data_IF_608109222111
#
_entry.id   IF_608109222111
#
_cell.length_a   1.000
_cell.length_b   1.000
_cell.length_c   1.000
_cell.angle_alpha   90.00
_cell.angle_beta   90.00
_cell.angle_gamma   90.00
#
_symmetry.space_group_name_H-M   'P 1'
#
loop_
_entity.id
_entity.type
_entity.pdbx_description
1 polymer ?
#
# COMPACT_ATOMS: atom_id res chain seq x y z
N UNK A 1 49.59 -34.68 -20.91
CA UNK A 1 49.25 -33.47 -20.10
C UNK A 1 48.21 -32.82 -20.10
N UNK A 2 47.15 -33.66 -19.27
CA UNK A 2 45.68 -32.69 -18.97
C UNK A 2 45.62 -31.56 -18.22
N UNK A 3 45.35 -30.31 -18.79
CA UNK A 3 44.69 -29.46 -17.96
C UNK A 3 43.64 -29.82 -17.52
N UNK A 4 42.83 -30.01 -16.15
CA UNK A 4 41.77 -29.97 -15.83
C UNK A 4 41.04 -28.07 -15.67
N UNK A 5 40.17 -27.83 -16.56
CA UNK A 5 39.95 -26.53 -16.50
C UNK A 5 38.85 -26.57 -15.02
N UNK A 6 39.34 -26.18 -14.37
CA UNK A 6 38.58 -26.23 -12.58
C UNK A 6 37.50 -24.97 -13.40
N UNK A 7 35.78 -25.49 -13.68
CA UNK A 7 35.18 -24.11 -13.86
C UNK A 7 34.84 -23.99 -12.25
N UNK A 8 34.67 -22.35 -12.22
CA UNK A 8 34.40 -21.62 -11.16
C UNK A 8 32.92 -21.53 -11.80
N UNK A 9 31.88 -21.72 -10.21
CA UNK A 9 30.76 -21.70 -10.68
C UNK A 9 30.53 -20.24 -10.42
N UNK A 10 29.42 -20.01 -11.47
CA UNK A 10 29.69 -18.66 -11.44
C UNK A 10 29.07 -18.24 -9.74
N UNK A 11 29.58 -16.84 -9.88
CA UNK A 11 29.39 -16.28 -8.16
C UNK A 11 27.36 -16.08 -7.96
N UNK A 12 26.43 -16.04 -8.93
CA UNK A 12 25.49 -15.85 -8.73
C UNK A 12 24.67 -17.33 -8.11
N UNK A 13 25.53 -18.74 -8.25
CA UNK A 13 24.75 -19.82 -7.16
C UNK A 13 25.13 -19.62 -5.48
N UNK A 14 25.26 -18.75 -5.28
CA UNK A 14 25.83 -18.65 -3.67
C UNK A 14 24.47 -17.65 -3.11
N UNK A 15 24.32 -16.86 -3.94
CA UNK A 15 23.14 -15.94 -3.79
C UNK A 15 21.68 -16.20 -4.47
N UNK A 16 21.71 -17.66 -4.85
CA UNK A 16 20.36 -18.38 -5.02
C UNK A 16 19.71 -19.39 -3.66
N UNK A 17 20.32 -19.15 -2.63
CA UNK A 17 19.73 -20.20 -1.36
C UNK A 17 19.39 -18.65 -0.17
N UNK A 18 19.34 -17.44 -0.60
CA UNK A 18 19.02 -16.55 0.55
C UNK A 18 18.05 -15.65 -0.34
N UNK A 19 16.86 -16.45 -0.74
CA UNK A 19 15.81 -15.48 -1.58
C UNK A 19 16.00 -14.29 -1.22
N UNK A 20 15.76 -13.73 0.48
CA UNK A 20 15.32 -13.12 1.31
C UNK A 20 16.72 -11.51 1.04
N UNK A 21 17.77 -12.33 1.14
CA UNK A 21 18.80 -11.37 1.07
C UNK A 21 19.24 -10.62 -0.47
N UNK A 22 18.78 -11.70 -1.22
CA UNK A 22 18.91 -11.48 -2.94
C UNK A 22 18.21 -10.29 -3.16
N UNK A 23 16.69 -10.85 -2.55
CA UNK A 23 15.14 -10.12 -2.67
C UNK A 23 15.84 -8.07 -2.11
N UNK A 24 17.12 -7.95 -1.16
CA UNK A 24 17.24 -7.00 -0.33
C UNK A 24 18.35 -5.96 -0.87
N UNK A 25 19.25 -7.22 -1.79
CA UNK A 25 20.66 -6.23 -1.82
C UNK A 25 20.73 -6.02 -3.62
N UNK A 26 19.82 -6.96 -4.21
CA UNK A 26 20.39 -7.05 -5.87
C UNK A 26 19.57 -6.63 -7.08
N UNK A 27 18.28 -5.21 -6.61
CA UNK A 27 17.32 -5.07 -7.60
C UNK A 27 16.96 -3.96 -6.91
N UNK A 28 16.40 -3.12 -7.49
CA UNK A 28 15.61 -1.82 -7.24
C UNK A 28 14.34 -2.25 -7.53
N UNK A 29 13.36 -2.72 -6.00
CA UNK A 29 12.56 -3.33 -5.64
C UNK A 29 11.34 -2.73 -5.87
N UNK A 30 10.45 -3.51 -7.79
CA UNK A 30 9.55 -3.45 -7.73
C UNK A 30 8.41 -4.37 -7.24
N UNK A 31 7.55 -3.51 -5.84
CA UNK A 31 6.80 -3.76 -5.30
C UNK A 31 5.25 -4.79 -5.90
N UNK A 32 5.47 -3.96 -7.16
CA UNK A 32 3.84 -3.60 -8.09
C UNK A 32 4.28 -5.29 -8.55
N UNK A 33 5.06 -6.05 -8.79
CA UNK A 33 4.96 -7.26 -8.79
C UNK A 33 4.48 -8.24 -8.23
N UNK A 34 4.01 -7.99 -7.00
CA UNK A 34 3.89 -8.72 -5.50
C UNK A 34 2.52 -9.05 -6.22
N UNK A 35 1.64 -7.97 -6.93
CA UNK A 35 0.12 -7.70 -7.32
C UNK A 35 -0.02 -8.51 -8.24
N UNK A 36 0.97 -9.28 -9.33
CA UNK A 36 0.62 -10.09 -10.19
C UNK A 36 1.06 -11.26 -10.26
N UNK A 37 1.27 -11.85 -9.19
CA UNK A 37 1.83 -13.49 -9.16
C UNK A 37 0.82 -14.25 -8.34
N UNK A 38 0.86 -14.93 -9.01
CA UNK A 38 -0.49 -16.00 -8.92
C UNK A 38 -0.39 -17.00 -7.62
N UNK A 39 0.52 -17.02 -6.81
CA UNK A 39 0.81 -17.82 -6.29
C UNK A 39 1.08 -17.38 -4.84
N UNK A 40 0.38 -15.70 -4.83
CA UNK A 40 0.18 -15.13 -3.71
C UNK A 40 -1.51 -14.77 -3.66
N UNK A 41 -1.71 -14.69 -1.98
CA UNK A 41 -3.02 -15.24 -1.24
C UNK A 41 -3.45 -13.32 -1.72
N UNK A 42 -4.67 -12.71 -1.73
CA UNK A 42 -5.08 -11.19 -1.92
C UNK A 42 -6.07 -11.07 -1.08
N UNK A 43 -6.36 -9.63 -0.33
CA UNK A 43 -7.13 -9.44 0.78
C UNK A 43 -7.64 -8.32 0.07
N UNK A 44 -8.79 -7.35 -0.10
CA UNK A 44 -9.97 -6.38 -0.35
C UNK A 44 -10.26 -5.87 0.43
N UNK A 45 -10.17 -4.41 0.83
CA UNK A 45 -10.69 -3.71 2.29
C UNK A 45 -12.42 -4.26 1.46
N UNK A 46 -13.50 -3.88 2.13
CA UNK A 46 -14.48 -4.21 1.96
C UNK A 46 -15.59 -4.02 2.89
N UNK A 47 -15.26 -3.84 4.02
CA UNK A 47 -16.56 -3.35 5.05
C UNK A 47 -16.29 -2.72 6.20
N UNK A 48 -16.93 -1.35 6.85
CA UNK A 48 -16.12 -1.03 8.31
C UNK A 48 -17.09 -2.15 9.47
N UNK A 49 -16.89 -3.02 10.19
CA UNK A 49 -17.35 -3.57 10.88
C UNK A 49 -17.24 -2.46 12.17
N UNK A 50 -16.20 -1.83 12.71
CA UNK A 50 -16.69 -1.13 13.83
C UNK A 50 -15.82 0.21 14.19
N UNK A 51 -16.00 1.14 14.72
CA UNK A 51 -15.34 2.92 15.05
C UNK A 51 -15.30 3.24 16.33
N UNK A 52 -14.59 3.26 16.91
CA UNK A 52 -14.56 4.19 18.17
C UNK A 52 -14.27 5.53 18.16
N UNK A 53 -14.91 6.76 17.86
CA UNK A 53 -14.14 8.12 17.71
C UNK A 53 -13.68 8.51 18.91
N UNK A 54 -13.75 7.81 19.75
CA UNK A 54 -12.74 7.91 21.06
C UNK A 54 -10.96 7.78 21.15
N UNK A 55 -11.22 6.55 20.72
CA UNK A 55 -10.08 6.18 20.47
C UNK A 55 -8.99 5.96 18.86
N UNK A 56 -10.04 6.35 18.10
CA UNK A 56 -9.19 6.51 16.42
C UNK A 56 -9.43 5.25 16.22
N UNK A 57 -9.57 4.08 16.81
CA UNK A 57 -9.56 2.77 16.30
C UNK A 57 -10.76 2.00 15.70
N UNK A 58 -10.63 1.24 14.68
CA UNK A 58 -11.56 0.55 13.58
C UNK A 58 -10.99 -1.03 13.26
N UNK A 59 -12.01 -1.70 12.71
CA UNK A 59 -11.62 -2.84 12.33
C UNK A 59 -12.53 -2.84 10.84
N UNK A 60 -11.37 -3.12 9.77
CA UNK A 60 -12.02 -3.59 8.47
C UNK A 60 -12.11 -5.04 7.99
N UNK A 61 -13.44 -5.44 7.85
CA UNK A 61 -13.47 -6.77 7.03
C UNK A 61 -13.11 -6.87 5.68
N UNK A 62 -11.87 -8.09 5.58
CA UNK A 62 -11.52 -8.02 4.17
C UNK A 62 -11.87 -9.24 3.69
N UNK A 63 -11.71 -9.45 2.30
CA UNK A 63 -12.16 -9.97 1.45
C UNK A 63 -11.04 -11.21 0.87
N UNK A 64 -11.16 -12.13 1.32
CA UNK A 64 -10.63 -13.06 0.40
C UNK A 64 -10.47 -12.89 -1.23
N UNK A 65 -9.41 -13.42 -2.13
CA UNK A 65 -9.40 -13.05 -3.31
C UNK A 65 -8.20 -13.94 -4.17
N UNK A 66 -8.88 -14.76 -5.53
CA UNK A 66 -7.26 -15.50 -5.78
C UNK A 66 -7.13 -14.52 -7.45
N UNK A 67 -6.39 -14.82 -7.94
CA UNK A 67 -5.18 -14.06 -8.65
C UNK A 67 -5.78 -15.32 -9.81
N UNK A 68 -6.28 -15.28 -11.42
CA UNK A 68 -6.65 -15.86 -12.20
C UNK A 68 -6.27 -15.64 -13.20
N UNK A 69 -5.23 -16.73 -14.25
CA UNK A 69 -5.55 -15.80 -15.54
C UNK A 69 -6.87 -16.25 -16.29
N UNK A 70 -7.37 -15.07 -17.22
CA UNK A 70 -8.53 -14.90 -17.83
C UNK A 70 -8.22 -15.84 -19.07
N UNK A 71 -8.61 -16.94 -18.86
CA UNK A 71 -8.87 -17.40 -20.44
C UNK A 71 -9.77 -17.03 -21.03
N UNK A 72 -9.24 -16.11 -22.16
CA UNK A 72 -9.98 -15.11 -23.35
C UNK A 72 -8.54 -14.84 -24.18
N UNK A 73 -8.96 -14.62 -25.46
CA UNK A 73 -7.92 -14.50 -26.16
C UNK A 73 -6.57 -13.17 -26.59
N UNK A 74 -7.50 -12.72 -25.06
CA UNK A 74 -5.86 -11.85 -24.80
C UNK A 74 -5.26 -12.71 -23.41
N UNK A 75 -4.10 -13.46 -23.52
CA UNK A 75 -3.64 -14.14 -22.47
C UNK A 75 -2.91 -13.32 -21.24
N UNK A 76 -2.77 -12.13 -21.36
CA UNK A 76 -2.31 -11.27 -20.48
C UNK A 76 -2.99 -10.69 -19.44
N UNK A 77 -4.39 -10.59 -19.43
CA UNK A 77 -5.64 -10.33 -18.63
C UNK A 77 -6.17 -11.13 -17.64
N UNK A 78 -5.94 -10.78 -15.91
CA UNK A 78 -6.14 -11.30 -14.97
C UNK A 78 -7.64 -11.03 -14.36
N UNK A 79 -8.25 -11.95 -13.42
CA UNK A 79 -9.40 -11.85 -12.99
C UNK A 79 -8.94 -11.92 -11.30
N UNK A 80 -9.49 -11.00 -10.49
CA UNK A 80 -9.27 -11.50 -9.26
C UNK A 80 -10.69 -11.67 -9.04
N UNK A 81 -10.97 -13.07 -8.18
CA UNK A 81 -12.02 -13.82 -8.12
C UNK A 81 -12.22 -14.59 -6.44
N UNK A 82 -13.51 -14.30 -5.34
CA UNK A 82 -13.36 -15.17 -4.20
C UNK A 82 -12.49 -16.64 -4.29
N UNK A 83 -12.10 -16.70 -3.16
CA UNK A 83 -11.32 -18.37 -3.24
C UNK A 83 -12.76 -18.97 -2.86
N UNK A 84 -12.63 -19.83 -3.47
CA UNK A 84 -14.11 -21.16 -3.25
C UNK A 84 -13.39 -22.08 -2.23
N UNK A 85 -14.64 -22.53 -1.21
CA UNK A 85 -13.89 -23.62 0.04
C UNK A 85 -13.25 -24.57 -0.40
N UNK A 86 -13.85 -25.07 -1.98
CA UNK A 86 -13.47 -26.28 -2.43
C UNK A 86 -11.96 -26.62 -2.62
N UNK A 87 -11.01 -25.02 -3.64
CA UNK A 87 -10.12 -25.00 -3.47
C UNK A 87 -8.73 -25.31 -2.57
N UNK A 88 -9.03 -24.41 -1.32
CA UNK A 88 -8.52 -25.15 0.45
C UNK A 88 -9.11 -25.35 1.26
N UNK A 89 -8.99 -26.43 2.32
CA UNK A 89 -9.32 -26.21 3.41
C UNK A 89 -9.17 -24.99 4.29
N UNK A 90 -10.40 -24.24 5.01
CA UNK A 90 -10.54 -23.03 5.58
C UNK A 90 -9.39 -23.16 6.83
N UNK A 91 -9.43 -24.81 7.42
CA UNK A 91 -7.87 -24.49 8.30
C UNK A 91 -6.67 -24.06 8.03
N UNK A 92 -6.45 -23.82 6.70
CA UNK A 92 -4.80 -23.89 6.43
C UNK A 92 -4.69 -22.85 5.91
N UNK A 93 -6.10 -21.37 5.66
CA UNK A 93 -5.46 -19.65 5.40
C UNK A 93 -6.63 -19.70 6.41
N UNK A 94 -6.21 -18.28 6.39
CA UNK A 94 -6.49 -16.92 6.65
C UNK A 94 -7.37 -16.76 5.98
N UNK A 95 -8.74 -16.71 6.69
CA UNK A 95 -10.26 -16.85 5.76
C UNK A 95 -10.69 -14.86 5.47
N UNK A 96 -11.31 -14.55 5.06
CA UNK A 96 -11.38 -13.30 5.16
C UNK A 96 -11.79 -12.67 6.75
N UNK A 97 -10.69 -12.02 6.60
CA UNK A 97 -9.83 -11.77 8.12
C UNK A 97 -10.80 -10.07 8.66
N UNK A 98 -10.71 -10.07 9.77
CA UNK A 98 -10.72 -8.39 10.44
C UNK A 98 -9.54 -7.74 11.07
N UNK A 99 -9.47 -6.82 10.99
CA UNK A 99 -7.96 -6.54 11.07
C UNK A 99 -8.13 -5.26 11.32
N UNK A 100 -7.18 -4.17 12.10
CA UNK A 100 -7.35 -3.01 12.92
C UNK A 100 -6.71 -1.88 11.60
N UNK A 101 -7.24 -0.77 11.90
CA UNK A 101 -6.64 0.62 11.70
C UNK A 101 -6.73 1.57 12.63
N UNK A 102 -6.01 2.60 12.75
CA UNK A 102 -6.28 3.56 13.45
C UNK A 102 -6.22 5.05 12.34
N UNK A 103 -6.75 5.86 13.06
CA UNK A 103 -6.72 7.00 12.43
C UNK A 103 -6.62 8.30 13.63
N UNK A 104 -5.76 8.79 13.42
CA UNK A 104 -4.59 10.05 14.54
C UNK A 104 -4.40 11.04 14.15
N UNK A 105 -5.03 11.88 14.70
CA UNK A 105 -4.95 13.79 14.50
C UNK A 105 -3.74 13.93 14.91
N UNK A 106 -2.92 14.47 13.51
CA UNK A 106 -1.28 14.65 14.58
C UNK A 106 -0.62 15.94 14.94
N UNK A 107 -1.65 16.71 13.68
CA UNK A 107 -1.98 18.35 13.28
C UNK A 107 -3.51 18.73 13.10
N UNK A 108 -3.41 19.93 12.99
CA UNK A 108 -4.68 20.35 12.51
C UNK A 108 -4.53 20.31 10.82
N UNK A 109 -3.77 19.70 10.03
CA UNK A 109 -4.04 19.58 9.01
C UNK A 109 -3.37 18.11 8.60
N UNK A 110 -3.01 17.01 9.36
CA UNK A 110 -2.55 15.99 9.33
C UNK A 110 -2.54 15.04 10.14
N UNK A 111 -3.69 13.75 9.58
CA UNK A 111 -4.32 12.93 9.99
C UNK A 111 -3.20 11.49 9.60
N UNK A 112 -2.81 10.66 10.73
CA UNK A 112 -1.59 9.31 10.57
C UNK A 112 -2.84 8.36 10.83
N UNK A 113 -2.60 7.19 9.51
CA UNK A 113 -3.44 6.23 9.42
C UNK A 113 -2.60 5.05 9.34
N UNK A 114 -2.91 4.04 9.76
CA UNK A 114 -1.96 3.07 10.61
C UNK A 114 -3.39 1.84 10.21
N UNK A 115 -2.43 1.06 9.54
CA UNK A 115 -3.37 -0.11 9.03
C UNK A 115 -2.42 -1.66 9.00
N UNK A 116 -3.51 -2.36 9.79
CA UNK A 116 -2.59 -3.74 9.60
C UNK A 116 -3.19 -4.87 9.32
N UNK A 117 -2.26 -5.57 8.20
CA UNK A 117 -2.29 -6.66 7.99
C UNK A 117 -1.98 -7.73 8.37
N UNK A 118 -2.23 -8.01 9.53
CA UNK A 118 -1.83 -9.02 10.56
C UNK A 118 -2.59 -8.94 11.65
N UNK A 119 -3.37 -9.76 12.36
CA UNK A 119 -4.02 -9.48 13.47
C UNK A 119 -2.91 -9.53 14.87
N UNK A 120 -1.69 -10.00 14.51
CA UNK A 120 -0.79 -9.43 15.09
C UNK A 120 -0.24 -8.26 15.29
N UNK A 121 -0.61 -7.26 16.44
CA UNK A 121 0.34 -6.10 16.62
C UNK A 121 1.19 -5.95 16.94
N UNK A 122 2.25 -5.49 16.51
CA UNK A 122 3.46 -4.79 16.61
C UNK A 122 3.69 -4.50 17.74
N UNK A 123 4.85 -4.58 18.58
CA UNK A 123 4.70 -3.66 19.68
C UNK A 123 5.52 -2.43 19.21
N UNK A 124 4.94 -1.53 19.97
CA UNK A 124 5.19 0.17 19.29
C UNK A 124 6.66 0.19 20.36
N UNK A 125 7.83 0.16 19.56
CA UNK A 125 9.07 0.86 20.11
C UNK A 125 8.71 2.05 20.54
N UNK A 126 8.96 2.61 21.88
CA UNK A 126 8.48 3.61 22.29
C UNK A 126 9.56 5.03 21.89
N UNK A 127 10.58 4.42 21.22
CA UNK A 127 12.07 4.88 20.62
C UNK A 127 12.05 4.48 19.18
N UNK A 128 11.07 4.56 18.92
CA UNK A 128 11.07 4.75 17.06
C UNK A 128 12.59 5.92 16.79
N UNK A 129 14.06 5.43 15.95
CA UNK A 129 14.88 6.18 15.74
C UNK A 129 14.64 6.95 14.70
N UNK A 130 13.21 6.56 14.23
CA UNK A 130 12.77 7.86 12.84
C UNK A 130 11.90 8.73 13.33
N UNK A 131 11.78 8.71 14.28
CA UNK A 131 10.89 10.23 15.39
C UNK A 131 12.10 10.90 15.67
N UNK A 132 12.28 12.51 15.79
CA UNK A 132 12.39 12.95 16.78
C UNK A 132 11.96 13.40 17.57
N UNK A 133 11.13 12.79 18.51
CA UNK A 133 10.11 13.29 19.64
C UNK A 133 8.86 12.44 19.52
N UNK A 134 7.99 12.81 20.14
CA UNK A 134 6.46 11.94 19.94
C UNK A 134 5.90 12.86 19.21
N UNK A 135 4.73 12.29 18.19
CA UNK A 135 4.10 12.53 17.06
C UNK A 135 3.11 13.85 18.55
N UNK A 136 3.12 15.28 18.05
CA UNK A 136 1.95 16.20 18.93
C UNK A 136 0.55 15.43 18.26
N UNK A 137 -0.06 15.90 19.71
CA UNK A 137 -1.58 15.00 19.77
C UNK A 137 -2.05 16.22 18.99
N UNK A 138 -3.11 16.23 18.34
CA UNK A 138 -4.20 16.87 17.05
C UNK A 138 -5.22 17.36 17.34
N UNK A 139 -5.99 16.17 18.33
CA UNK A 139 -7.34 16.14 18.43
C UNK A 139 -8.15 17.38 18.57
N UNK A 140 -7.77 17.82 19.33
CA UNK A 140 -8.26 19.40 19.80
C UNK A 140 -8.85 19.69 18.88
N UNK A 141 -7.93 19.86 17.34
CA UNK A 141 -8.36 20.63 15.82
C UNK A 141 -9.00 20.09 15.03
N UNK A 142 -9.28 18.53 15.40
CA UNK A 142 -10.40 17.76 14.42
C UNK A 142 -12.07 17.07 15.29
N UNK A 143 -13.00 17.65 14.51
CA UNK A 143 -14.00 17.08 15.47
C UNK A 143 -14.29 15.82 15.02
N UNK A 144 -14.49 14.77 15.34
CA UNK A 144 -14.90 13.42 14.75
C UNK A 144 -17.02 13.24 15.11
N UNK A 145 -17.60 12.97 14.47
CA UNK A 145 -18.90 12.60 14.39
C UNK A 145 -19.48 11.27 13.63
N UNK A 146 -20.26 10.98 13.93
CA UNK A 146 -21.00 9.53 13.04
C UNK A 146 -22.21 10.50 11.92
N UNK A 147 -22.01 9.64 10.92
CA UNK A 147 -23.16 10.05 9.84
C UNK A 147 -23.93 8.47 9.13
N UNK A 148 -24.35 8.77 8.29
CA UNK A 148 -25.11 7.52 7.99
C UNK A 148 -24.50 6.39 7.13
N UNK A 149 -23.17 7.32 6.31
CA UNK A 149 -21.98 6.49 5.50
C UNK A 149 -20.89 6.19 6.25
N UNK A 150 -20.53 6.59 7.74
CA UNK A 150 -19.69 6.73 7.97
C UNK A 150 -19.12 7.49 9.45
N UNK A 151 -18.17 7.31 9.82
CA UNK A 151 -17.69 8.48 10.24
C UNK A 151 -16.42 9.48 9.93
N UNK A 152 -17.09 10.70 9.81
CA UNK A 152 -16.47 12.00 9.73
C UNK A 152 -15.63 12.70 10.74
N UNK A 153 -14.42 13.19 10.36
CA UNK A 153 -13.53 13.79 10.75
C UNK A 153 -13.61 15.60 9.98
N UNK A 154 -13.48 16.23 10.71
CA UNK A 154 -13.71 17.99 10.08
C UNK A 154 -12.55 18.75 11.04
N UNK A 155 -11.94 19.30 10.22
CA UNK A 155 -10.85 20.26 10.81
C UNK A 155 -11.34 21.53 10.10
N UNK A 156 -11.42 23.06 10.38
CA UNK A 156 -11.05 23.90 9.32
C UNK A 156 -10.16 24.02 7.87
N UNK A 157 -9.03 23.00 7.69
CA UNK A 157 -8.50 23.04 6.46
C UNK A 157 -9.21 21.55 5.43
N UNK A 158 -9.81 20.98 5.97
CA UNK A 158 -10.46 19.55 5.18
C UNK A 158 -11.32 18.91 5.96
N UNK A 159 -11.74 17.80 5.61
CA UNK A 159 -12.16 16.50 6.31
C UNK A 159 -12.08 15.03 5.70
N UNK A 160 -11.99 14.32 6.60
CA UNK A 160 -11.78 12.85 6.17
C UNK A 160 -12.86 11.96 6.66
N UNK A 161 -13.53 11.24 5.66
CA UNK A 161 -15.03 10.82 5.57
C UNK A 161 -14.34 9.00 5.60
N UNK A 162 -14.39 8.07 7.01
CA UNK A 162 -14.66 6.53 6.60
C UNK A 162 -15.95 6.12 6.35
N UNK A 163 -16.21 5.66 5.57
CA UNK A 163 -17.05 5.36 4.50
C UNK A 163 -17.33 3.75 5.46
N UNK A 164 -18.77 3.48 5.69
CA UNK A 164 -18.95 2.51 6.46
C UNK A 164 -19.00 0.84 4.84
N UNK A 165 -19.35 1.46 4.36
CA UNK A 165 -19.82 0.02 3.07
C UNK A 165 -19.89 0.85 1.49
N UNK A 166 -19.22 0.65 0.42
CA UNK A 166 -17.90 -0.19 0.75
C UNK A 166 -16.78 0.58 1.84
N UNK A 167 -15.61 0.49 1.99
CA UNK A 167 -14.81 0.61 2.92
C UNK A 167 -14.36 1.75 2.26
N UNK A 168 -14.19 3.11 2.49
CA UNK A 168 -13.50 3.51 1.84
C UNK A 168 -12.62 4.79 2.82
N UNK A 169 -11.62 5.28 2.72
CA UNK A 169 -11.19 6.75 3.45
C UNK A 169 -11.46 7.96 1.95
N UNK A 170 -12.29 8.95 1.97
CA UNK A 170 -12.41 10.31 1.47
C UNK A 170 -11.84 11.22 2.01
N UNK A 171 -11.29 12.10 1.21
CA UNK A 171 -10.63 13.15 1.67
C UNK A 171 -10.93 14.46 0.71
N UNK A 172 -11.57 15.33 1.83
CA UNK A 172 -12.24 16.48 1.10
C UNK A 172 -11.24 17.72 1.74
N UNK A 173 -10.97 18.89 0.82
CA UNK A 173 -10.71 20.58 1.63
C UNK A 173 -12.06 20.85 2.04
N UNK A 174 -11.53 22.16 2.55
CA UNK A 174 -12.28 23.11 3.35
C UNK A 174 -13.59 23.54 2.79
N UNK A 175 -13.85 23.71 1.61
CA UNK A 175 -14.95 24.31 0.83
C UNK A 175 -15.64 22.79 0.35
N UNK A 176 -15.38 21.50 0.79
CA UNK A 176 -16.23 20.18 0.30
C UNK A 176 -15.78 19.60 -0.83
N UNK A 177 -14.68 20.35 -1.71
CA UNK A 177 -14.27 19.59 -2.81
C UNK A 177 -13.47 17.89 -2.45
N UNK A 178 -13.64 17.17 -3.22
CA UNK A 178 -13.08 15.86 -3.32
C UNK A 178 -11.73 16.37 -3.64
N UNK A 179 -10.81 15.79 -2.69
CA UNK A 179 -9.81 15.85 -3.16
C UNK A 179 -8.81 14.21 -3.14
N UNK A 180 -8.94 13.15 -2.70
CA UNK A 180 -9.05 12.27 -3.84
C UNK A 180 -9.80 11.22 -2.96
N UNK A 181 -9.36 10.11 -3.03
CA UNK A 181 -10.17 9.05 -2.22
C UNK A 181 -9.53 7.22 -2.23
N UNK A 182 -9.82 6.45 -1.34
CA UNK A 182 -9.59 5.23 -2.02
C UNK A 182 -10.27 4.49 -2.94
N UNK A 183 -9.82 3.76 -3.28
CA UNK A 183 -10.21 2.87 -4.74
C UNK A 183 -11.30 1.94 -3.58
N UNK A 184 -12.41 1.04 -4.03
CA UNK A 184 -13.39 -0.02 -3.65
C UNK A 184 -13.33 -0.90 -4.54
N UNK A 185 -13.66 -2.14 -4.65
CA UNK A 185 -14.11 -3.11 -5.26
C UNK A 185 -14.81 -2.80 -5.97
N UNK A 186 -16.30 -2.09 -5.81
CA UNK A 186 -17.41 -1.36 -6.79
C UNK A 186 -16.75 -0.92 -7.25
N UNK A 187 -16.00 0.20 -7.28
CA UNK A 187 -15.63 1.14 -8.38
C UNK A 187 -14.76 0.27 -9.84
N UNK A 188 -14.80 -0.77 -10.14
CA UNK A 188 -14.30 -1.62 -10.80
C UNK A 188 -15.40 -2.28 -11.55
N UNK A 189 -15.56 -2.18 -13.08
CA UNK A 189 -15.89 -2.92 -13.80
C UNK A 189 -15.88 -4.37 -13.92
N UNK A 190 -17.10 -5.20 -13.51
CA UNK A 190 -16.81 -6.88 -12.92
C UNK A 190 -16.47 -7.64 -14.23
N UNK A 191 -15.98 -6.94 -15.33
CA UNK A 191 -15.33 -7.48 -16.72
C UNK A 191 -13.79 -7.44 -16.81
N UNK A 192 -13.34 -6.42 -16.08
CA UNK A 192 -11.69 -5.73 -16.15
C UNK A 192 -11.09 -5.38 -14.51
N UNK A 193 -10.84 -5.71 -13.85
CA UNK A 193 -10.68 -5.05 -13.06
C UNK A 193 -8.88 -4.67 -13.33
N UNK A 194 -8.15 -3.63 -13.75
CA UNK A 194 -7.06 -3.31 -13.96
C UNK A 194 -5.89 -3.38 -12.93
N UNK A 195 -6.73 -2.53 -12.07
CA UNK A 195 -6.24 -2.08 -10.76
C UNK A 195 -7.01 -2.13 -9.25
N UNK A 196 -6.58 -3.07 -8.69
CA UNK A 196 -6.93 -3.87 -7.45
C UNK A 196 -7.28 -2.41 -6.60
N UNK A 197 -8.41 -2.61 -5.75
CA UNK A 197 -8.71 -1.76 -5.11
C UNK A 197 -8.02 -1.96 -3.58
N UNK A 198 -7.77 -0.76 -2.92
CA UNK A 198 -7.40 -1.02 -1.71
C UNK A 198 -7.34 -2.10 -0.72
N UNK A 199 -6.14 -3.06 -0.64
CA UNK A 199 -5.63 -4.33 -0.68
C UNK A 199 -4.01 -4.85 0.02
N UNK A 200 -4.15 -5.76 0.37
CA UNK A 200 -2.92 -6.21 0.70
C UNK A 200 -2.44 -7.56 -0.01
N UNK A 201 -1.31 -7.96 -0.17
CA UNK A 201 -1.05 -9.47 -0.41
C UNK A 201 -0.59 -10.20 0.84
N UNK A 202 -0.90 -11.34 0.75
CA UNK A 202 0.32 -12.64 1.42
C UNK A 202 0.92 -13.38 0.51
N UNK A 203 2.64 -13.12 0.53
CA UNK A 203 2.98 -13.85 -0.12
C UNK A 203 3.18 -15.51 -0.16
N UNK A 204 3.25 -16.12 -1.08
CA UNK A 204 3.22 -18.01 -0.91
C UNK A 204 4.53 -17.83 -0.32
N UNK A 205 5.61 -17.41 -0.91
CA UNK A 205 6.96 -17.92 -0.93
C UNK A 205 7.33 -17.42 0.63
N UNK A 206 7.20 -16.31 1.37
CA UNK A 206 8.01 -16.27 2.82
C UNK A 206 6.59 -15.79 3.56
N UNK A 207 5.76 -15.94 3.54
CA UNK A 207 4.48 -15.19 4.31
C UNK A 207 4.92 -13.71 4.13
N UNK A 208 5.40 -12.76 3.91
CA UNK A 208 5.56 -11.86 3.83
C UNK A 208 4.41 -10.59 3.43
N UNK A 209 4.23 -9.24 3.74
CA UNK A 209 2.60 -8.88 3.30
C UNK A 209 3.30 -7.27 2.41
N UNK A 210 2.81 -7.19 1.47
CA UNK A 210 2.77 -5.95 0.90
C UNK A 210 1.16 -5.31 1.22
N UNK A 211 0.99 -3.86 1.54
CA UNK A 211 -0.05 -3.32 1.34
C UNK A 211 0.16 -2.20 0.32
N UNK A 212 -1.27 -2.39 -0.87
CA UNK A 212 -1.33 -1.00 -1.76
C UNK A 212 -2.41 -0.10 -1.53
N UNK A 213 -2.38 0.70 -0.84
CA UNK A 213 -3.45 1.70 -1.16
C UNK A 213 -3.38 2.74 -1.91
N UNK A 214 -4.36 2.14 -2.60
CA UNK A 214 -5.00 2.36 -4.22
C UNK A 214 -5.80 4.01 -3.96
N UNK A 215 -5.41 4.91 -4.74
CA UNK A 215 -5.87 6.21 -4.40
C UNK A 215 -6.62 6.81 -5.83
N UNK A 216 -7.71 7.38 -5.81
CA UNK A 216 -8.08 8.04 -6.90
C UNK A 216 -7.20 9.39 -7.47
N UNK A 217 -6.65 9.45 -8.79
CA UNK A 217 -6.37 10.59 -9.08
C UNK A 217 -7.40 11.38 -10.01
N UNK A 218 -7.70 12.83 -10.25
CA UNK A 218 -8.53 13.35 -10.66
C UNK A 218 -8.16 13.79 -12.49
N UNK A 219 -8.82 14.24 -13.00
CA UNK A 219 -7.78 14.16 -14.26
C UNK A 219 -7.04 15.16 -14.14
N UNK A 220 -5.67 15.49 -14.99
CA UNK A 220 -4.99 16.63 -15.13
C UNK A 220 -4.10 16.83 -13.73
N UNK A 221 -4.32 16.11 -12.82
CA UNK A 221 -3.75 16.07 -11.66
C UNK A 221 -2.61 15.97 -11.49
N UNK A 222 -1.46 16.72 -10.91
CA UNK A 222 -0.28 16.32 -11.45
C UNK A 222 0.78 16.18 -9.71
N UNK A 223 1.15 15.25 -9.26
CA UNK A 223 1.65 14.75 -8.70
C UNK A 223 3.76 15.06 -8.78
N UNK A 224 4.21 14.90 -7.17
CA UNK A 224 5.31 16.07 -7.06
C UNK A 224 6.21 15.10 -5.79
N UNK A 225 7.43 15.37 -6.36
CA UNK A 225 8.14 14.29 -4.45
C UNK A 225 8.68 13.41 -4.85
N UNK A 226 8.59 12.01 -4.02
CA UNK A 226 9.53 10.92 -3.89
C UNK A 226 10.91 10.89 -4.22
N UNK A 227 11.18 12.17 -4.04
CA UNK A 227 13.13 12.20 -3.52
C UNK A 227 13.37 12.73 -4.91
N UNK A 228 15.21 12.43 -4.41
CA UNK A 228 15.63 13.19 -5.68
C UNK A 228 16.04 11.61 -6.81
N UNK A 229 15.35 12.01 -8.10
CA UNK A 229 15.39 10.93 -9.11
C UNK A 229 15.63 11.75 -10.34
N UNK A 230 16.25 11.44 -11.36
CA UNK A 230 16.44 12.00 -13.03
C UNK A 230 15.39 11.49 -13.53
N UNK A 231 13.92 11.94 -13.57
CA UNK A 231 13.00 11.29 -14.07
C UNK A 231 12.03 12.74 -14.15
N UNK A 232 11.00 12.75 -15.22
CA UNK A 232 9.78 13.72 -14.98
C UNK A 232 9.60 14.11 -13.76
N UNK A 233 9.74 15.62 -13.67
CA UNK A 233 9.25 16.13 -12.00
C UNK A 233 8.05 15.91 -11.64
N UNK A 234 6.90 15.71 -12.89
CA UNK A 234 5.46 15.43 -12.70
C UNK A 234 5.29 13.59 -12.54
N UNK A 235 5.60 13.33 -11.60
CA UNK A 235 5.71 11.54 -11.22
C UNK A 235 4.05 11.39 -11.60
N UNK A 236 2.94 11.75 -11.73
CA UNK A 236 1.48 11.58 -12.50
C UNK A 236 2.20 10.18 -14.00
N UNK A 237 1.62 9.16 -13.67
CA UNK A 237 1.99 7.73 -14.60
C UNK A 237 2.72 7.27 -15.00
N UNK A 238 4.02 7.58 -13.45
CA UNK A 238 5.38 6.91 -13.64
C UNK A 238 5.03 6.20 -12.66
N UNK A 239 5.69 5.19 -12.72
CA UNK A 239 6.31 3.94 -11.65
C UNK A 239 7.80 4.87 -10.65
N UNK A 240 7.76 4.52 -9.82
CA UNK A 240 8.92 5.23 -9.07
C UNK A 240 9.02 4.08 -8.03
N UNK A 241 10.26 3.87 -7.51
CA UNK A 241 10.80 2.52 -6.90
C UNK A 241 11.54 3.31 -5.57
N UNK A 242 10.89 3.80 -4.55
CA UNK A 242 11.09 4.42 -3.56
C UNK A 242 12.30 3.59 -2.89
N UNK A 243 13.49 3.03 -3.43
CA UNK A 243 14.44 2.16 -2.54
C UNK A 243 15.81 2.89 -2.36
N UNK A 244 17.10 2.98 -1.75
CA UNK A 244 18.13 3.22 -1.73
C UNK A 244 19.19 2.22 -3.24
N UNK A 245 19.54 2.98 -4.13
CA UNK A 245 20.21 2.56 -4.94
C UNK A 245 21.30 3.40 -5.97
N UNK A 246 22.48 2.92 -5.94
CA UNK A 246 23.97 3.60 -6.30
C UNK A 246 23.14 3.58 -7.77
N UNK A 247 22.72 5.23 -8.58
CA UNK A 247 22.74 5.22 -9.46
C UNK A 247 24.02 5.55 -10.75
N UNK A 248 23.83 4.51 -11.27
CA UNK A 248 24.75 4.26 -12.42
C UNK A 248 25.13 5.40 -13.42
N UNK A 249 24.94 6.67 -13.21
CA UNK A 249 24.60 7.32 -14.14
C UNK A 249 23.55 8.18 -14.19
N UNK A 250 23.27 9.64 -14.59
CA UNK A 250 22.41 10.58 -14.70
C UNK A 250 21.47 10.40 -14.89
N UNK A 251 20.58 9.20 -16.08
CA UNK A 251 19.77 8.83 -16.89
C UNK A 251 19.11 7.89 -16.51
N UNK A 252 19.28 7.26 -14.52
CA UNK A 252 18.98 6.10 -14.35
C UNK A 252 17.54 6.42 -13.68
N UNK A 253 16.54 6.00 -12.99
CA UNK A 253 15.40 6.21 -12.47
C UNK A 253 15.94 5.50 -10.73
N UNK A 254 17.26 5.01 -10.50
CA UNK A 254 17.25 5.02 -9.24
C UNK A 254 18.03 6.52 -8.08
N UNK A 255 18.05 6.23 -7.70
CA UNK A 255 18.26 7.30 -6.71
C UNK A 255 18.47 6.95 -5.05
N UNK A 256 20.08 8.05 -4.76
CA UNK A 256 20.20 7.98 -3.14
C UNK A 256 19.27 8.24 -2.32
N UNK A 257 18.54 9.16 -2.65
CA UNK A 257 17.55 10.08 -1.44
C UNK A 257 16.02 9.62 -1.83
N UNK A 258 15.79 8.54 -1.79
CA UNK A 258 13.95 8.05 -1.64
C UNK A 258 13.54 8.78 -0.65
N UNK A 259 12.80 9.67 -0.45
CA UNK A 259 11.39 10.34 0.37
C UNK A 259 9.92 9.69 0.32
N UNK A 260 9.47 8.96 1.13
CA UNK A 260 8.47 7.98 0.76
C UNK A 260 7.57 9.24 1.25
N UNK A 261 7.59 10.23 0.29
CA UNK A 261 6.64 11.67 0.40
C UNK A 261 6.35 12.23 -0.93
N UNK A 262 5.06 12.47 -1.19
CA UNK A 262 4.48 12.52 -2.19
C UNK A 262 3.17 13.98 -1.82
N UNK A 263 3.31 15.19 -3.26
CA UNK A 263 2.28 15.78 -3.07
C UNK A 263 1.46 16.03 -4.16
N UNK A 264 0.51 16.92 -4.09
CA UNK A 264 -0.84 17.24 -5.49
C UNK A 264 -0.74 18.49 -5.65
N UNK A 265 -0.76 18.68 -6.81
CA UNK A 265 -1.33 20.31 -6.93
C UNK A 265 -2.36 20.02 -6.83
N UNK A 266 -3.38 19.86 -5.90
CA UNK A 266 -4.61 19.68 -5.56
C UNK A 266 -4.99 20.18 -4.19
N UNK A 267 -3.77 20.61 -3.63
CA UNK A 267 -3.64 20.67 -2.26
C UNK A 267 -3.16 19.58 -0.55
N UNK A 268 -3.14 18.21 -1.30
CA UNK A 268 -2.85 17.17 -0.25
C UNK A 268 -1.38 16.90 -0.89
N UNK A 269 -0.97 16.04 0.30
CA UNK A 269 0.31 15.42 0.36
C UNK A 269 0.05 13.79 1.30
N UNK A 270 1.03 13.10 0.62
CA UNK A 270 1.08 11.82 1.88
C UNK A 270 2.41 11.25 1.76
N UNK A 271 2.47 11.11 3.18
CA UNK A 271 4.08 10.47 3.36
C UNK A 271 3.25 9.01 3.56
N UNK A 272 4.38 8.03 3.20
CA UNK A 272 4.54 6.31 3.52
C UNK A 272 5.36 6.86 4.79
N UNK A 273 5.07 6.35 6.22
CA UNK A 273 5.89 6.37 7.10
C UNK A 273 6.09 4.36 7.25
N UNK A 274 7.28 3.93 6.14
CA UNK A 274 8.01 2.81 6.47
C UNK A 274 9.35 3.06 6.08
N UNK A 275 9.87 2.47 6.63
CA UNK A 275 11.93 1.59 6.22
C UNK A 275 11.55 0.76 5.25
N UNK A 276 10.62 -0.13 4.88
CA UNK A 276 10.22 -0.86 3.58
C UNK A 276 10.34 -0.29 2.30
N UNK A 277 10.36 -1.06 1.29
CA UNK A 277 11.02 -0.67 0.09
C UNK A 277 9.34 -0.42 -0.28
N UNK A 278 9.33 0.86 -1.28
CA UNK A 278 8.24 1.13 -1.70
C UNK A 278 7.95 1.58 -3.14
N UNK A 279 7.21 1.02 -3.99
CA UNK A 279 7.03 1.17 -5.33
C UNK A 279 5.78 1.95 -5.38
#
# INVERSE_FOLDING_TARGET
MLLAATAIPPAHAQLKTNAGVQYLLSQSKDMSQDFLDLSNTYFFADSLVSFDTSTGKGTVQWKRQQLMPRQAFNANTYLHQPLQSLDFPETAYDNNPQLTFTVEPVSERTLRIRMLTSPIVPKEDADDPMLIGKPADGRSFWKAEKTDKGTLYTSRYGSLLIENYPWRLVLKDADGRLLTQTRCWSDNDSTQVKVPPFSFIKRGSDNSRSINPVFSLAPNEKIYGCGESATALNKAGQKVNLFVTDPQGPETPDMYKPIPFFFSNRGYGMFMHTSAPVT
#
